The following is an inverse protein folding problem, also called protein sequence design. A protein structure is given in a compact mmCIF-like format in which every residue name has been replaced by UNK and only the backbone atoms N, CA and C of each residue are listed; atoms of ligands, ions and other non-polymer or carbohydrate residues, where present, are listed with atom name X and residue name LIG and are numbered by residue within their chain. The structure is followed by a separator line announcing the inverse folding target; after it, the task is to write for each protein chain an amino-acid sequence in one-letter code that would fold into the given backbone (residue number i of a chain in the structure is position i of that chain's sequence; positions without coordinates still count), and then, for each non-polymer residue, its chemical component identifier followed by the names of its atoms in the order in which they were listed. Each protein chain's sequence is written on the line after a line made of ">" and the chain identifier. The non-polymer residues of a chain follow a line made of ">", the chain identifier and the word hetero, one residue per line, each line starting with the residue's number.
data_IF_315018380772
#
_entry.id   IF_315018380772
#
_cell.length_a   1.000
_cell.length_b   1.000
_cell.length_c   1.000
_cell.angle_alpha   90.00
_cell.angle_beta   90.00
_cell.angle_gamma   90.00
#
_symmetry.space_group_name_H-M   'P 1'
#
loop_
_entity.id
_entity.type
_entity.pdbx_description
1 polymer ?
#
# COMPACT_ATOMS: atom_id res chain seq x y z
N UNK A 1 -18.78 -0.93 -1.81
CA UNK A 1 -17.75 -2.04 -0.79
C UNK A 1 -16.36 -1.38 -1.40
N UNK A 2 -15.31 -1.53 -0.17
CA UNK A 2 -13.67 -1.99 -1.21
C UNK A 2 -13.31 -3.22 -0.61
N UNK A 3 -12.61 -3.54 -1.98
CA UNK A 3 -12.17 -5.15 -1.13
C UNK A 3 -11.05 -5.50 -2.29
N UNK A 4 -9.66 -6.11 -1.73
CA UNK A 4 -8.60 -6.57 -2.63
C UNK A 4 -8.54 -7.99 -2.10
N UNK A 5 -8.03 -8.83 -3.08
CA UNK A 5 -7.40 -10.06 -2.58
C UNK A 5 -5.57 -9.56 -2.41
N UNK A 6 -5.26 -10.32 -1.33
CA UNK A 6 -3.54 -9.83 -1.24
C UNK A 6 -2.84 -11.13 -1.31
N UNK A 7 -1.92 -10.97 -1.97
CA UNK A 7 -1.02 -12.21 -1.74
C UNK A 7 0.36 -12.02 -1.14
N UNK A 8 0.50 -12.76 -0.32
CA UNK A 8 2.04 -12.82 0.66
C UNK A 8 3.44 -13.50 -0.12
N UNK A 9 4.12 -12.66 -0.06
CA UNK A 9 5.68 -13.02 -0.35
C UNK A 9 6.64 -13.14 1.28
N UNK A 10 6.35 -13.98 1.88
CA UNK A 10 7.38 -13.76 3.20
C UNK A 10 8.71 -13.19 3.13
N UNK A 11 8.62 -12.50 3.83
CA UNK A 11 9.91 -11.57 3.94
C UNK A 11 10.26 -10.57 3.05
N UNK A 12 9.87 -10.46 1.72
CA UNK A 12 10.26 -9.76 0.44
C UNK A 12 8.93 -8.96 0.40
N UNK A 13 7.65 -9.13 -0.02
CA UNK A 13 6.37 -8.33 -0.55
C UNK A 13 4.82 -8.61 -0.45
N UNK A 14 4.43 -8.30 -0.44
CA UNK A 14 2.66 -8.66 -0.57
C UNK A 14 2.18 -7.64 -1.70
N UNK A 15 1.54 -8.32 -2.33
CA UNK A 15 0.97 -7.61 -3.57
C UNK A 15 -0.59 -7.70 -3.21
N UNK A 16 -1.31 -6.30 -3.65
CA UNK A 16 -2.67 -6.13 -3.63
C UNK A 16 -3.51 -5.97 -5.09
N UNK A 17 -4.53 -6.77 -5.36
CA UNK A 17 -5.49 -6.64 -6.46
C UNK A 17 -6.86 -6.67 -6.02
N UNK A 18 -7.32 -5.68 -6.85
CA UNK A 18 -8.85 -5.22 -6.85
C UNK A 18 -9.81 -6.30 -7.14
N UNK A 19 -10.55 -6.71 -6.36
CA UNK A 19 -11.94 -7.81 -6.11
C UNK A 19 -12.82 -6.68 -6.52
N UNK A 20 -12.83 -5.75 -5.63
CA UNK A 20 -14.68 -4.59 -5.49
C UNK A 20 -13.92 -3.64 -4.94
N UNK A 21 -14.28 -2.24 -5.86
CA UNK A 21 -14.38 -1.17 -5.57
C UNK A 21 -15.02 0.13 -6.47
N UNK A 22 -15.00 1.52 -6.02
CA UNK A 22 -14.84 2.76 -7.00
C UNK A 22 -14.05 2.36 -8.07
N UNK A 23 -12.86 1.73 -8.06
CA UNK A 23 -11.80 1.55 -9.18
C UNK A 23 -12.32 0.71 -10.40
N UNK A 24 -11.20 0.79 -11.80
CA UNK A 24 -11.27 0.17 -12.52
C UNK A 24 -10.51 -1.19 -12.34
N UNK A 25 -9.12 -0.31 -11.86
CA UNK A 25 -8.16 -1.46 -11.86
C UNK A 25 -7.56 -0.54 -10.38
N UNK A 26 -6.64 -1.24 -9.53
CA UNK A 26 -6.06 -0.71 -8.45
C UNK A 26 -5.18 -2.11 -8.38
N UNK A 27 -4.17 -1.91 -8.59
CA UNK A 27 -2.77 -2.95 -7.68
C UNK A 27 -2.02 -2.17 -6.95
N UNK A 28 -1.71 -2.57 -5.82
CA UNK A 28 -0.53 -2.28 -4.88
C UNK A 28 0.76 -3.64 -4.52
N UNK A 29 1.76 -2.99 -4.37
CA UNK A 29 2.67 -3.71 -4.03
C UNK A 29 3.43 -3.21 -3.08
N UNK A 30 3.81 -3.89 -1.82
CA UNK A 30 4.59 -3.32 -0.51
C UNK A 30 6.04 -4.34 -1.23
N UNK A 31 6.60 -3.96 -0.74
CA UNK A 31 8.45 -4.58 -0.75
C UNK A 31 8.71 -4.20 0.16
N UNK A 32 9.58 -4.77 0.80
CA UNK A 32 10.22 -5.44 2.04
C UNK A 32 11.93 -5.36 1.68
N UNK A 33 12.55 -4.48 2.08
CA UNK A 33 14.26 -4.41 1.77
C UNK A 33 15.12 -4.42 2.47
N UNK A 34 15.43 -5.61 3.21
CA UNK A 34 16.50 -5.47 4.41
C UNK A 34 17.32 -4.16 3.99
N UNK A 35 17.93 -3.36 5.21
CA UNK A 35 19.02 -2.39 5.40
C UNK A 35 19.84 -2.96 6.21
N UNK A 36 20.95 -3.71 5.74
CA UNK A 36 22.04 -4.02 6.48
C UNK A 36 21.76 -4.22 7.97
N UNK A 37 22.61 -3.50 9.05
CA UNK A 37 22.15 -3.63 10.81
C UNK A 37 21.09 -1.95 10.53
N UNK A 38 20.78 -1.56 9.64
CA UNK A 38 19.80 -0.38 9.90
C UNK A 38 18.61 -0.23 10.22
N UNK A 39 17.44 -1.72 9.92
CA UNK A 39 16.22 -1.95 9.53
C UNK A 39 16.00 -2.79 8.22
N UNK A 40 14.65 -2.14 8.26
CA UNK A 40 14.11 -2.70 6.48
C UNK A 40 13.41 -1.54 6.31
N UNK A 41 13.86 -1.34 4.93
CA UNK A 41 12.74 -0.21 3.97
C UNK A 41 11.44 -0.97 3.68
N UNK A 42 10.30 -0.39 3.64
CA UNK A 42 9.19 -0.75 3.30
C UNK A 42 9.08 0.53 1.91
N UNK A 43 8.63 -0.03 0.86
CA UNK A 43 8.19 0.56 -0.45
C UNK A 43 7.05 0.03 -0.02
N UNK A 44 5.86 1.41 -1.12
CA UNK A 44 4.75 1.04 -1.79
C UNK A 44 4.15 1.42 -2.92
N UNK A 45 3.99 0.57 -3.81
CA UNK A 45 3.79 0.67 -5.14
C UNK A 45 2.31 0.78 -5.04
N UNK A 46 1.60 1.45 -5.72
CA UNK A 46 0.05 1.61 -6.31
C UNK A 46 -0.29 2.50 -7.52
N UNK A 47 -0.39 1.85 -8.43
CA UNK A 47 -1.42 1.81 -9.78
C UNK A 47 -3.07 1.68 -9.22
N UNK A 48 -3.47 2.57 -10.41
CA UNK A 48 -4.77 2.65 -10.30
C UNK A 48 -5.76 3.25 -11.46
N UNK A 49 -6.69 2.96 -11.63
CA UNK A 49 -7.34 3.60 -13.00
C UNK A 49 -8.57 3.41 -12.26
N UNK A 50 -9.61 4.45 -12.85
CA UNK A 50 -10.71 5.13 -12.84
C UNK A 50 -12.09 5.54 -13.71
N UNK A 51 -13.37 5.53 -13.61
CA UNK A 51 -13.84 5.80 -14.57
C UNK A 51 -14.10 6.99 -15.30
N UNK A 52 -13.36 7.80 -16.18
CA UNK A 52 -13.72 8.64 -16.82
C UNK A 52 -12.63 9.71 -16.19
N UNK A 53 -12.49 10.96 -16.90
CA UNK A 53 -11.76 11.84 -16.68
C UNK A 53 -11.28 12.39 -15.53
N UNK A 54 -12.71 12.99 -14.82
CA UNK A 54 -12.96 13.40 -13.61
C UNK A 54 -12.68 12.61 -12.62
N UNK A 55 -12.71 11.38 -12.09
CA UNK A 55 -12.84 10.18 -11.47
C UNK A 55 -11.79 10.21 -10.97
N UNK A 56 -10.18 10.53 -12.20
CA UNK A 56 -8.79 10.56 -12.01
C UNK A 56 -8.09 11.58 -11.48
N UNK A 57 -8.85 13.19 -11.84
CA UNK A 57 -8.69 14.15 -11.34
C UNK A 57 -9.29 14.50 -9.27
N UNK A 58 -10.05 13.69 -9.36
CA UNK A 58 -10.96 14.08 -7.52
C UNK A 58 -9.75 12.72 -6.78
N UNK A 59 -9.57 11.75 -7.02
CA UNK A 59 -9.02 10.58 -6.59
C UNK A 59 -7.22 10.66 -6.55
N UNK A 60 -6.85 11.79 -7.85
CA UNK A 60 -5.23 12.09 -7.34
C UNK A 60 -4.89 12.48 -5.64
N UNK A 61 -5.01 13.87 -5.70
CA UNK A 61 -4.77 13.86 -4.47
C UNK A 61 -5.42 13.37 -2.83
N UNK A 62 -6.23 12.68 -3.07
CA UNK A 62 -6.53 12.16 -1.73
C UNK A 62 -6.30 10.92 -1.65
N UNK A 63 -5.52 10.30 -2.88
CA UNK A 63 -5.15 8.55 -2.77
C UNK A 63 -3.92 9.15 -2.48
N UNK A 64 -2.86 9.73 -2.66
CA UNK A 64 -1.44 9.85 -2.61
C UNK A 64 -1.56 10.46 -0.98
N UNK A 65 -2.53 11.15 -0.23
CA UNK A 65 -2.80 11.09 1.00
C UNK A 65 -3.30 9.69 1.66
N UNK A 66 -3.62 8.60 0.83
CA UNK A 66 -4.58 7.43 1.85
C UNK A 66 -2.95 6.24 1.57
N UNK A 67 -2.47 6.64 0.28
CA UNK A 67 -1.11 6.01 0.48
C UNK A 67 0.13 6.36 1.70
N UNK A 68 0.42 7.23 1.83
CA UNK A 68 1.01 8.00 2.70
C UNK A 68 0.61 7.69 4.26
N UNK A 69 -0.93 7.70 4.42
CA UNK A 69 -1.57 7.43 5.77
C UNK A 69 -1.26 5.68 6.09
N UNK A 70 -1.22 4.82 4.75
CA UNK A 70 -1.02 3.64 4.71
C UNK A 70 0.74 3.30 5.72
N UNK A 71 1.65 3.98 4.51
CA UNK A 71 2.74 3.77 5.06
C UNK A 71 3.07 3.93 6.66
N UNK A 72 2.69 5.16 7.32
CA UNK A 72 2.85 5.51 8.16
C UNK A 72 1.96 4.37 9.34
N UNK A 73 0.70 4.10 9.30
CA UNK A 73 0.29 2.93 9.72
C UNK A 73 1.04 2.03 9.85
N UNK A 74 1.64 1.49 8.98
CA UNK A 74 2.58 0.27 8.87
C UNK A 74 3.33 0.30 9.71
N UNK A 75 4.54 1.69 9.78
CA UNK A 75 5.34 2.12 10.52
C UNK A 75 4.92 1.93 11.68
N UNK A 76 3.79 2.46 12.15
CA UNK A 76 3.12 2.35 13.69
C UNK A 76 3.18 1.08 14.15
N UNK A 77 2.76 0.37 12.89
CA UNK A 77 2.25 -1.10 13.71
C UNK A 77 3.60 -1.98 13.87
N UNK A 78 4.15 -1.43 12.80
CA UNK A 78 5.53 -2.56 13.17
C UNK A 78 6.60 -2.04 14.43
N UNK A 79 6.35 -0.56 14.88
CA UNK A 79 6.91 -0.16 16.61
C UNK A 79 6.38 -1.04 17.47
N UNK A 80 4.88 -0.65 17.45
CA UNK A 80 3.98 -1.43 18.62
C UNK A 80 4.52 -2.74 18.38
N UNK A 81 4.72 -3.53 17.16
CA UNK A 81 4.96 -5.24 17.64
C UNK A 81 6.48 -5.47 17.69
N UNK A 82 7.36 -4.98 17.40
CA UNK A 82 8.93 -5.06 17.29
C UNK A 82 9.78 -3.88 18.15
N UNK A 83 9.27 -2.85 18.62
CA UNK A 83 9.88 -1.88 18.74
C UNK A 83 10.22 -1.64 20.27
N UNK A 84 9.86 -2.66 20.96
CA UNK A 84 9.90 -3.13 22.42
C UNK A 84 11.03 -4.01 22.84
N UNK A 85 11.81 -4.00 21.63
CA UNK A 85 12.89 -5.10 21.92
C UNK A 85 14.80 -4.35 21.97
#
# INVERSE_FOLDING_TARGET
>A
RFTTRNRHEPDRALTMSLVDGPFNHLEGRWEFTPIRNAGTRANLHVSFATHGVFGAITLGPAFEGACNHLVDAFARRARQVFGGR
#
